data_IF_845564791574
#
_entry.id   IF_845564791574
#
_cell.length_a   1.000
_cell.length_b   1.000
_cell.length_c   1.000
_cell.angle_alpha   90.00
_cell.angle_beta   90.00
_cell.angle_gamma   90.00
#
_symmetry.space_group_name_H-M   'P 1'
#
loop_
_entity.id
_entity.type
_entity.pdbx_description
1 polymer ?
#
# COMPACT_ATOMS: atom_id res chain seq x y z
N UNK A 1 4.59 -0.81 -32.51
CA UNK A 1 4.20 -0.38 -31.15
C UNK A 1 5.56 0.78 -30.97
N UNK A 2 6.61 0.80 -31.43
CA UNK A 2 7.64 0.67 -31.32
C UNK A 2 8.02 2.48 -31.62
N UNK A 3 7.28 3.10 -32.50
CA UNK A 3 7.38 4.64 -33.30
C UNK A 3 6.61 5.79 -31.94
N UNK A 4 5.75 5.59 -31.13
CA UNK A 4 5.24 6.25 -30.51
C UNK A 4 6.47 6.75 -29.41
N UNK A 5 7.43 6.19 -28.92
CA UNK A 5 8.31 6.45 -27.93
C UNK A 5 9.37 7.79 -27.99
N UNK A 6 9.89 7.42 -29.15
CA UNK A 6 11.02 8.11 -30.02
C UNK A 6 9.85 9.64 -30.59
N UNK A 7 9.28 9.76 -31.18
CA UNK A 7 8.56 10.81 -31.21
C UNK A 7 8.68 11.91 -30.19
N UNK A 8 7.80 11.64 -29.10
CA UNK A 8 7.53 11.95 -28.10
C UNK A 8 8.96 12.59 -27.73
N UNK A 9 9.76 11.68 -27.23
CA UNK A 9 11.37 12.48 -26.86
C UNK A 9 11.70 13.51 -27.63
N UNK A 10 11.88 12.67 -29.17
CA UNK A 10 12.44 13.77 -30.26
C UNK A 10 11.74 15.21 -30.19
N UNK A 11 10.20 15.56 -29.33
CA UNK A 11 9.45 16.25 -29.78
C UNK A 11 9.48 17.41 -28.36
N UNK A 12 10.13 16.68 -27.06
CA UNK A 12 10.45 17.44 -26.22
C UNK A 12 11.60 18.24 -26.02
N UNK A 13 12.66 17.36 -26.90
CA UNK A 13 14.07 17.94 -27.40
C UNK A 13 14.11 18.85 -28.10
N UNK A 14 13.04 18.82 -29.18
CA UNK A 14 13.12 20.18 -30.03
C UNK A 14 12.46 21.33 -29.24
N UNK A 15 11.25 21.28 -28.31
CA UNK A 15 10.75 22.20 -27.43
C UNK A 15 12.01 22.26 -26.76
N UNK A 16 12.85 21.98 -26.09
CA UNK A 16 14.02 22.52 -25.24
C UNK A 16 15.53 23.60 -25.94
N UNK A 17 15.20 22.68 -27.31
CA UNK A 17 16.33 23.27 -28.16
C UNK A 17 15.48 25.33 -28.70
N UNK A 18 14.64 24.86 -29.23
CA UNK A 18 13.56 26.11 -29.31
C UNK A 18 14.17 27.27 -28.20
N UNK A 19 13.35 26.95 -26.86
CA UNK A 19 13.54 27.89 -25.62
C UNK A 19 14.88 28.21 -25.36
N UNK A 20 15.86 26.89 -25.73
CA UNK A 20 17.30 27.22 -25.25
C UNK A 20 17.69 26.90 -24.01
N UNK A 21 17.37 25.91 -23.22
CA UNK A 21 17.36 25.30 -22.04
C UNK A 21 17.59 23.58 -22.26
N UNK A 22 18.62 23.76 -20.98
CA UNK A 22 19.23 22.37 -20.90
C UNK A 22 18.38 21.35 -20.36
N UNK A 23 18.35 20.01 -20.29
CA UNK A 23 17.07 19.03 -19.98
C UNK A 23 17.03 18.76 -18.66
N UNK A 24 17.91 19.43 -17.79
CA UNK A 24 17.97 19.68 -16.16
C UNK A 24 17.86 20.59 -14.87
N UNK A 25 17.76 21.87 -16.10
CA UNK A 25 17.30 23.03 -15.79
C UNK A 25 16.24 23.58 -15.19
N UNK A 26 15.98 23.82 -13.92
CA UNK A 26 15.03 24.48 -13.23
C UNK A 26 13.59 25.02 -13.59
N UNK A 27 12.60 25.31 -12.90
CA UNK A 27 11.12 26.41 -14.01
C UNK A 27 11.46 27.48 -14.30
N UNK A 28 12.35 28.26 -13.05
CA UNK A 28 12.40 29.54 -12.85
C UNK A 28 13.60 30.16 -14.58
N UNK A 29 14.50 28.95 -14.85
CA UNK A 29 15.46 29.62 -16.00
C UNK A 29 14.40 29.31 -17.44
N UNK A 30 13.35 28.48 -17.03
CA UNK A 30 12.74 27.81 -18.44
C UNK A 30 11.98 29.36 -18.69
N UNK A 31 11.02 29.61 -17.68
CA UNK A 31 10.76 30.79 -17.49
C UNK A 31 11.24 31.80 -18.06
N UNK A 32 12.60 32.30 -17.96
CA UNK A 32 13.31 33.92 -17.64
C UNK A 32 13.81 33.26 -19.78
N UNK A 33 14.17 32.09 -20.07
CA UNK A 33 14.82 32.01 -21.24
C UNK A 33 13.13 31.87 -22.23
N UNK A 34 12.67 31.43 -22.13
CA UNK A 34 11.26 31.67 -22.43
C UNK A 34 10.68 33.16 -22.48
N UNK A 35 10.68 34.38 -21.52
CA UNK A 35 10.46 35.69 -21.43
C UNK A 35 11.25 36.19 -22.47
N UNK A 36 12.69 35.94 -22.35
CA UNK A 36 13.61 36.65 -23.25
C UNK A 36 13.37 36.56 -24.65
N UNK A 37 13.34 35.24 -25.47
CA UNK A 37 12.64 35.29 -26.80
C UNK A 37 11.53 35.59 -27.04
N UNK A 38 10.37 35.66 -26.48
CA UNK A 38 9.35 36.38 -26.65
C UNK A 38 9.38 37.55 -27.01
N UNK A 39 9.73 38.29 -26.03
CA UNK A 39 10.40 39.73 -26.22
C UNK A 39 11.17 40.31 -27.56
N UNK A 40 12.03 39.20 -27.68
CA UNK A 40 13.24 39.47 -29.31
C UNK A 40 11.85 39.05 -30.21
N UNK A 41 11.08 38.09 -30.06
CA UNK A 41 10.80 37.81 -31.36
C UNK A 41 9.16 38.91 -31.31
N UNK A 42 8.87 39.82 -30.08
CA UNK A 42 8.04 40.91 -30.58
C UNK A 42 9.05 42.01 -31.11
N UNK A 43 10.29 41.91 -31.11
CA UNK A 43 10.87 43.52 -31.48
C UNK A 43 11.54 43.31 -32.65
N UNK A 44 11.47 41.73 -33.29
CA UNK A 44 11.73 41.95 -34.03
C UNK A 44 10.46 41.36 -35.39
N UNK A 45 9.35 41.55 -34.63
CA UNK A 45 7.90 42.14 -35.83
C UNK A 45 7.85 40.32 -36.55
N UNK A 46 8.31 39.14 -35.72
CA UNK A 46 8.19 37.67 -36.29
C UNK A 46 7.03 37.23 -35.70
N UNK A 47 5.73 37.15 -36.42
CA UNK A 47 4.34 36.80 -35.87
C UNK A 47 4.20 35.15 -36.55
N UNK A 48 5.33 34.51 -37.31
CA UNK A 48 5.07 33.00 -37.10
C UNK A 48 5.98 32.88 -35.93
N UNK A 49 6.73 33.30 -35.04
CA UNK A 49 7.97 32.51 -34.34
C UNK A 49 7.05 32.31 -32.88
N UNK A 50 6.25 33.54 -32.62
CA UNK A 50 5.65 33.65 -31.28
C UNK A 50 4.52 32.65 -30.93
N UNK A 51 3.65 32.15 -31.61
CA UNK A 51 3.16 30.84 -31.37
C UNK A 51 3.41 29.76 -31.89
N UNK A 52 4.83 29.64 -31.80
CA UNK A 52 5.88 28.38 -32.25
C UNK A 52 6.82 28.27 -30.67
N UNK A 53 6.97 29.19 -30.04
CA UNK A 53 7.49 29.71 -28.97
C UNK A 53 6.29 29.38 -27.18
N UNK A 54 5.53 29.31 -27.83
CA UNK A 54 4.20 29.38 -26.98
C UNK A 54 4.09 27.42 -26.82
N UNK A 55 3.61 26.85 -27.97
CA UNK A 55 3.38 25.56 -28.13
C UNK A 55 4.58 24.75 -27.39
N UNK A 56 5.76 25.55 -28.09
CA UNK A 56 7.02 24.90 -27.22
C UNK A 56 7.16 24.77 -25.42
N UNK A 57 6.32 26.17 -25.31
CA UNK A 57 6.72 26.44 -23.67
C UNK A 57 5.54 24.91 -23.24
N UNK A 58 4.78 25.44 -23.34
CA UNK A 58 3.32 24.53 -22.51
C UNK A 58 3.47 22.87 -22.85
N UNK A 59 3.95 22.24 -23.87
CA UNK A 59 4.66 21.06 -24.34
C UNK A 59 5.37 20.52 -23.02
N UNK A 60 6.57 21.81 -23.12
CA UNK A 60 7.86 21.35 -21.83
C UNK A 60 7.18 21.36 -20.70
N UNK A 61 6.20 22.48 -20.05
CA UNK A 61 5.53 21.96 -18.92
C UNK A 61 4.92 21.39 -18.67
N UNK A 62 3.89 21.09 -19.40
CA UNK A 62 2.92 19.58 -19.54
C UNK A 62 3.89 18.47 -19.01
N UNK A 63 4.92 18.40 -19.95
CA UNK A 63 5.78 17.16 -19.61
C UNK A 63 6.83 17.27 -18.42
N UNK A 64 7.24 18.43 -17.30
CA UNK A 64 7.15 18.59 -16.51
C UNK A 64 6.08 18.27 -14.98
N UNK A 65 4.71 18.26 -15.46
CA UNK A 65 3.73 18.22 -14.22
C UNK A 65 3.62 16.34 -14.48
N UNK A 66 3.68 15.93 -16.36
CA UNK A 66 3.36 14.52 -15.88
C UNK A 66 4.26 14.05 -15.45
N UNK A 67 5.86 14.29 -15.46
CA UNK A 67 7.32 13.48 -14.81
C UNK A 67 6.78 13.68 -13.60
N UNK A 68 6.63 14.83 -12.61
CA UNK A 68 6.04 14.63 -11.38
C UNK A 68 4.84 13.78 -10.71
N UNK A 69 4.01 13.58 -11.74
CA UNK A 69 2.83 12.83 -11.67
C UNK A 69 3.17 11.18 -11.36
N UNK A 70 3.96 11.34 -12.60
CA UNK A 70 4.76 9.65 -12.67
C UNK A 70 6.22 9.20 -11.53
N UNK A 71 6.18 10.23 -10.66
CA UNK A 71 7.31 10.06 -9.64
C UNK A 71 8.92 10.14 -10.29
N UNK A 72 9.02 10.84 -11.55
CA UNK A 72 10.32 10.50 -12.05
C UNK A 72 10.71 12.26 -12.37
N UNK A 73 11.64 12.66 -11.45
CA UNK A 73 12.57 13.85 -11.59
C UNK A 73 13.55 13.95 -12.70
N UNK A 74 13.98 15.40 -12.95
CA UNK A 74 14.93 15.66 -14.03
C UNK A 74 15.75 14.72 -13.95
N UNK A 75 16.42 13.89 -15.61
CA UNK A 75 17.56 13.20 -15.80
C UNK A 75 17.02 11.83 -15.30
N UNK A 76 16.25 10.98 -15.34
CA UNK A 76 16.06 9.70 -15.23
C UNK A 76 16.58 8.83 -14.05
N UNK A 77 16.60 10.15 -12.83
CA UNK A 77 17.20 9.19 -11.71
C UNK A 77 15.56 8.61 -11.11
N UNK A 78 15.39 7.26 -10.65
CA UNK A 78 14.29 6.59 -10.44
C UNK A 78 14.32 7.34 -8.97
N UNK A 79 13.40 8.29 -8.78
CA UNK A 79 12.81 8.99 -7.20
C UNK A 79 12.64 7.67 -6.25
N UNK A 80 13.19 8.21 -4.93
CA UNK A 80 12.58 6.73 -4.29
C UNK A 80 10.96 5.86 -4.18
N UNK A 81 11.48 4.82 -3.29
CA UNK A 81 10.41 4.47 -3.18
C UNK A 81 9.41 5.30 -2.41
N UNK A 82 9.41 6.14 -1.18
CA UNK A 82 8.79 6.90 -0.35
C UNK A 82 8.24 7.88 -1.09
N UNK A 83 8.73 8.37 -2.18
CA UNK A 83 8.43 9.87 -2.78
C UNK A 83 7.22 9.35 -3.89
N UNK A 84 7.74 8.14 -4.46
CA UNK A 84 6.63 7.42 -5.55
C UNK A 84 5.27 6.96 -4.90
N UNK A 85 5.32 6.98 -3.42
CA UNK A 85 4.17 6.19 -2.96
C UNK A 85 3.80 7.01 -1.59
N UNK A 86 3.92 8.24 -1.73
CA UNK A 86 3.19 8.99 -1.08
C UNK A 86 2.19 9.23 -0.91
N UNK A 87 1.18 9.24 -1.77
CA UNK A 87 -0.29 9.24 -2.03
C UNK A 87 -0.70 7.95 -1.43
N UNK A 88 -0.16 6.51 -1.17
CA UNK A 88 -0.73 5.68 -0.39
C UNK A 88 -0.73 5.72 0.99
N UNK A 89 -0.26 7.26 1.29
CA UNK A 89 0.11 6.89 3.15
C UNK A 89 -1.15 6.29 3.59
N UNK A 90 -1.10 5.31 4.80
CA UNK A 90 -2.41 4.96 5.37
C UNK A 90 -2.70 6.11 6.15
N UNK A 91 -3.91 6.59 5.83
CA UNK A 91 -4.82 7.59 6.32
C UNK A 91 -4.99 7.80 7.73
N UNK A 92 -4.47 6.21 8.50
CA UNK A 92 -4.56 6.39 9.72
C UNK A 92 -2.42 5.92 10.19
N UNK A 93 -1.45 6.26 10.68
CA UNK A 93 -0.54 5.77 10.87
C UNK A 93 0.14 4.48 11.88
N UNK A 94 -1.27 4.41 12.54
CA UNK A 94 -0.72 3.09 12.95
C UNK A 94 -2.13 1.61 12.30
N UNK A 95 -2.40 1.71 11.29
CA UNK A 95 -3.48 0.57 10.59
C UNK A 95 -2.61 0.00 10.00
N UNK A 96 -3.25 -0.96 9.22
CA UNK A 96 -2.62 -2.32 8.38
C UNK A 96 -2.11 -1.30 7.08
N UNK A 97 -1.15 -1.74 6.86
CA UNK A 97 -0.51 -1.75 5.66
C UNK A 97 -0.90 -2.58 4.75
N UNK A 98 -0.94 -1.92 3.09
CA UNK A 98 -0.79 -3.25 2.05
C UNK A 98 0.48 -3.49 1.98
N UNK A 99 0.63 -4.99 2.02
CA UNK A 99 1.66 -5.53 1.69
C UNK A 99 1.42 -7.18 1.03
N UNK A 100 1.15 -7.27 -0.04
CA UNK A 100 0.72 -8.47 -0.80
C UNK A 100 2.21 -9.68 -0.60
N UNK A 101 1.90 -10.52 0.02
CA UNK A 101 2.32 -11.82 0.28
C UNK A 101 3.10 -12.66 -1.16
N UNK A 102 4.01 -13.72 -1.42
CA UNK A 102 4.08 -14.15 -2.07
C UNK A 102 3.00 -14.83 -2.68
N UNK A 103 2.79 -15.53 -3.56
CA UNK A 103 1.85 -16.27 -4.50
C UNK A 103 1.86 -17.51 -3.42
N UNK A 104 3.24 -18.33 -3.03
CA UNK A 104 3.59 -19.67 -2.62
C UNK A 104 3.07 -19.21 -0.47
N UNK A 105 2.92 -18.31 -0.48
CA UNK A 105 2.74 -17.84 1.20
C UNK A 105 1.31 -17.61 1.19
N UNK A 106 0.28 -17.45 -0.13
CA UNK A 106 -0.77 -17.23 0.01
C UNK A 106 -1.64 -18.02 -0.54
N UNK A 107 -1.23 -19.26 -0.67
CA UNK A 107 -1.60 -20.92 -0.75
C UNK A 107 -1.36 -21.22 0.43
N UNK A 108 -0.23 -20.95 0.84
CA UNK A 108 -0.73 -21.87 1.92
C UNK A 108 -1.20 -21.29 3.22
N UNK A 109 -1.61 -19.89 3.27
CA UNK A 109 -2.62 -19.05 3.97
C UNK A 109 -3.92 -19.94 3.74
N UNK A 110 -4.73 -19.85 2.75
CA UNK A 110 -5.55 -20.30 2.25
C UNK A 110 -5.37 -22.05 2.14
N UNK A 111 -4.63 -22.82 2.03
CA UNK A 111 -5.23 -23.93 2.59
C UNK A 111 -5.12 -24.57 3.86
N UNK A 112 -4.18 -22.98 4.93
CA UNK A 112 -4.69 -23.46 6.41
C UNK A 112 -5.89 -23.07 6.60
N UNK A 113 -6.56 -21.79 6.30
CA UNK A 113 -7.93 -21.50 6.38
C UNK A 113 -9.03 -22.18 5.87
N UNK A 114 -8.86 -23.14 4.39
CA UNK A 114 -9.44 -24.06 3.96
C UNK A 114 -9.66 -25.22 4.87
N UNK A 115 -8.39 -25.81 5.89
CA UNK A 115 -8.55 -26.97 6.62
C UNK A 115 -8.92 -26.92 7.90
N UNK A 116 -9.13 -25.27 8.27
CA UNK A 116 -9.84 -25.46 9.59
C UNK A 116 -11.33 -24.51 9.67
N UNK A 117 -11.53 -24.25 8.13
CA UNK A 117 -13.36 -24.48 7.91
C UNK A 117 -13.67 -25.55 7.44
N UNK A 118 -13.35 -26.40 6.97
CA UNK A 118 -13.40 -27.79 6.17
C UNK A 118 -13.68 -28.57 8.09
N UNK A 119 -12.68 -28.26 9.04
CA UNK A 119 -12.89 -29.28 10.19
C UNK A 119 -13.81 -29.02 10.59
N UNK A 120 -14.61 -27.45 10.46
CA UNK A 120 -15.76 -27.22 11.75
C UNK A 120 -17.22 -27.94 10.90
N UNK A 121 -17.16 -28.10 9.53
CA UNK A 121 -18.07 -27.92 8.76
C UNK A 121 -18.44 -29.47 8.70
N UNK A 122 -17.13 -30.01 9.23
CA UNK A 122 -17.62 -31.69 8.78
C UNK A 122 -18.05 -32.32 10.20
N UNK A 123 -17.51 -31.50 11.27
CA UNK A 123 -17.41 -32.43 13.02
C UNK A 123 -19.17 -31.18 13.62
N UNK A 124 -18.81 -30.23 13.24
CA UNK A 124 -20.34 -29.16 13.25
C UNK A 124 -20.73 -28.92 15.26
N UNK A 125 -20.14 -29.58 16.08
CA UNK A 125 -20.32 -29.96 16.85
C UNK A 125 -18.71 -29.71 18.49
N UNK A 126 -17.75 -29.58 16.95
CA UNK A 126 -16.27 -29.09 17.96
C UNK A 126 -16.68 -27.61 18.52
N UNK A 127 -16.89 -27.54 19.33
CA UNK A 127 -16.37 -26.26 20.27
C UNK A 127 -15.63 -25.43 19.38
N UNK A 128 -14.78 -23.97 20.34
CA UNK A 128 -14.03 -22.99 19.61
C UNK A 128 -12.41 -23.79 19.65
N UNK A 129 -12.20 -25.02 19.52
CA UNK A 129 -10.96 -25.49 19.48
C UNK A 129 -10.19 -25.11 17.92
N UNK A 130 -11.05 -25.25 17.10
CA UNK A 130 -10.47 -25.20 15.62
C UNK A 130 -10.08 -23.47 15.31
N UNK A 131 -11.60 -22.82 15.77
CA UNK A 131 -10.98 -21.12 16.27
C UNK A 131 -9.58 -21.13 16.48
N UNK A 132 -9.37 -21.48 17.94
CA UNK A 132 -8.24 -21.65 18.76
C UNK A 132 -6.99 -21.90 17.72
N UNK A 133 -6.99 -23.14 17.33
CA UNK A 133 -5.59 -23.52 16.40
C UNK A 133 -5.15 -22.41 15.13
N UNK A 134 -6.47 -22.08 14.61
CA UNK A 134 -6.50 -21.29 13.17
C UNK A 134 -5.44 -20.05 14.25
N UNK A 135 -6.30 -19.44 14.97
CA UNK A 135 -5.81 -18.26 15.94
C UNK A 135 -3.71 -18.38 15.99
N UNK A 136 -3.67 -19.56 16.11
CA UNK A 136 -2.24 -19.64 16.66
C UNK A 136 -1.26 -19.80 15.98
N UNK A 137 -2.12 -20.52 14.69
CA UNK A 137 -1.48 -20.08 13.50
C UNK A 137 -1.23 -19.24 12.79
N UNK A 138 -2.50 -18.33 12.37
CA UNK A 138 -2.31 -16.91 12.18
C UNK A 138 -1.19 -15.83 12.79
N UNK A 139 -1.30 -16.55 14.02
CA UNK A 139 -0.52 -15.27 14.88
C UNK A 139 0.88 -15.63 14.55
N UNK A 140 1.50 -17.00 14.67
CA UNK A 140 3.09 -16.82 13.74
C UNK A 140 3.20 -16.73 12.41
N UNK A 141 2.02 -17.08 11.51
CA UNK A 141 2.46 -16.48 10.10
C UNK A 141 2.58 -15.02 9.63
N UNK A 142 1.65 -14.20 10.96
CA UNK A 142 1.79 -12.62 10.42
C UNK A 142 2.88 -11.80 10.90
N UNK A 143 3.42 -12.65 12.33
CA UNK A 143 4.49 -12.57 12.81
C UNK A 143 5.74 -12.60 12.20
N UNK A 144 5.73 -13.62 11.32
CA UNK A 144 6.90 -14.23 11.14
C UNK A 144 7.02 -13.22 9.19
N UNK A 145 5.57 -13.13 8.67
CA UNK A 145 5.56 -11.83 7.46
C UNK A 145 6.26 -10.25 7.88
N UNK A 146 5.61 -10.21 9.55
CA UNK A 146 6.32 -8.48 9.93
C UNK A 146 7.69 -9.03 10.14
N UNK A 147 8.36 -10.03 10.96
CA UNK A 147 9.90 -10.40 10.82
C UNK A 147 10.49 -9.88 9.48
N UNK A 148 9.97 -10.66 8.59
CA UNK A 148 10.75 -10.27 6.82
C UNK A 148 10.37 -9.13 6.56
N UNK A 149 9.82 -7.63 6.85
CA UNK A 149 9.97 -6.76 6.08
C UNK A 149 10.72 -5.39 7.14
N UNK A 150 11.91 -5.75 7.74
CA UNK A 150 12.46 -4.99 9.13
C UNK A 150 13.64 -4.80 8.32
N UNK A 151 14.14 -3.54 7.77
CA UNK A 151 15.81 -3.24 7.68
C UNK A 151 16.31 -3.88 8.53
N UNK A 152 17.70 -4.79 8.62
CA UNK A 152 19.23 -4.71 8.95
C UNK A 152 18.79 -3.18 9.70
N UNK A 153 19.01 -3.60 11.21
CA UNK A 153 19.00 -2.46 11.68
C UNK A 153 21.35 -2.79 12.33
N UNK A 154 21.49 -1.74 11.52
CA UNK A 154 23.02 -1.64 12.22
C UNK A 154 23.03 -1.96 14.15
N UNK A 155 23.91 -2.44 14.35
CA UNK A 155 23.82 -2.97 16.15
C UNK A 155 24.18 -1.92 16.49
N UNK A 156 23.88 -0.85 16.79
CA UNK A 156 24.00 0.22 18.13
C UNK A 156 24.47 -0.26 19.36
N UNK A 157 25.55 -0.78 19.32
CA UNK A 157 26.19 -1.00 20.14
C UNK A 157 26.39 0.24 21.51
N UNK A 158 25.90 -0.11 22.69
CA UNK A 158 26.13 1.09 24.28
C UNK A 158 27.12 0.10 24.45
N UNK A 159 27.78 1.14 25.09
CA UNK A 159 28.74 0.66 26.37
C UNK A 159 28.60 -0.49 27.54
N UNK A 160 27.31 -0.87 27.76
CA UNK A 160 26.76 -1.49 28.48
C UNK A 160 26.56 -2.90 27.87
N UNK A 161 26.55 -3.35 26.49
CA UNK A 161 26.87 -4.49 26.08
C UNK A 161 24.69 -5.07 26.42
N UNK A 162 24.10 -4.26 26.34
CA UNK A 162 22.69 -4.58 26.09
C UNK A 162 22.08 -4.15 24.97
N UNK A 163 21.51 -5.07 24.22
CA UNK A 163 20.70 -4.83 22.94
C UNK A 163 18.82 -4.09 23.41
N UNK A 164 19.34 -3.32 24.22
CA UNK A 164 18.03 -2.90 24.67
C UNK A 164 16.78 -2.72 24.03
N UNK A 165 17.12 -2.36 22.94
CA UNK A 165 15.68 -2.23 21.96
C UNK A 165 15.08 -3.48 21.30
N UNK A 166 16.30 -4.84 21.33
CA UNK A 166 15.51 -5.89 20.78
C UNK A 166 14.39 -6.02 20.90
N UNK A 167 14.46 -7.06 22.21
CA UNK A 167 13.50 -7.62 23.14
C UNK A 167 11.84 -6.70 23.14
N UNK A 168 11.98 -5.50 23.30
CA UNK A 168 11.11 -4.17 23.08
C UNK A 168 10.33 -4.42 21.85
N UNK A 169 11.10 -4.64 20.83
CA UNK A 169 10.72 -4.46 19.27
C UNK A 169 10.12 -5.62 18.86
N UNK A 170 10.28 -7.00 19.16
CA UNK A 170 10.15 -8.14 19.27
C UNK A 170 8.61 -8.40 20.09
N UNK A 171 9.00 -7.62 21.17
CA UNK A 171 7.57 -7.77 22.07
C UNK A 171 6.27 -6.94 21.35
N UNK A 172 6.68 -5.85 20.42
CA UNK A 172 5.58 -4.70 19.88
C UNK A 172 4.93 -5.49 18.52
N UNK A 173 6.14 -6.68 17.82
CA UNK A 173 5.61 -7.35 16.72
C UNK A 173 4.36 -7.80 17.17
N UNK A 174 4.67 -8.93 18.42
CA UNK A 174 4.08 -9.79 18.90
C UNK A 174 2.38 -9.17 19.32
N UNK A 175 2.87 -8.09 19.94
CA UNK A 175 1.65 -7.45 20.21
C UNK A 175 0.46 -7.12 18.69
N UNK A 176 1.18 -6.84 17.37
CA UNK A 176 0.84 -5.91 16.69
C UNK A 176 0.30 -7.06 16.04
N UNK A 177 0.71 -8.66 15.87
CA UNK A 177 0.18 -9.83 15.76
C UNK A 177 -0.89 -10.25 16.31
N UNK A 178 -0.43 -9.95 17.73
CA UNK A 178 -1.62 -10.82 18.57
C UNK A 178 -3.11 -9.97 18.31
N UNK A 179 -2.88 -8.26 18.32
CA UNK A 179 -4.35 -7.63 18.40
C UNK A 179 -5.08 -7.64 17.15
N UNK A 180 -3.86 -7.98 15.84
CA UNK A 180 -4.68 -8.10 14.35
C UNK A 180 -5.36 -9.45 14.52
N UNK A 181 -5.26 -10.57 15.04
CA UNK A 181 -6.04 -11.69 14.77
C UNK A 181 -6.64 -11.69 15.91
N UNK A 182 -7.17 -11.18 17.39
CA UNK A 182 -8.24 -10.75 17.88
C UNK A 182 -9.15 -10.16 17.43
N UNK A 183 -8.33 -8.78 16.68
CA UNK A 183 -9.42 -7.75 16.17
C UNK A 183 -10.29 -8.41 14.85
N UNK A 184 -10.01 -9.54 14.43
CA UNK A 184 -10.33 -10.36 13.37
C UNK A 184 -11.52 -10.77 13.78
N UNK A 185 -11.25 -11.99 15.16
CA UNK A 185 -12.12 -12.40 15.88
C UNK A 185 -13.32 -11.65 16.38
N UNK A 186 -12.94 -10.47 17.33
CA UNK A 186 -13.71 -9.77 17.69
C UNK A 186 -14.92 -8.70 16.62
N UNK A 187 -13.92 -8.67 15.47
CA UNK A 187 -15.45 -8.71 14.19
C UNK A 187 -16.39 -9.69 13.87
N UNK A 188 -15.82 -10.89 14.11
CA UNK A 188 -16.66 -12.50 13.72
C UNK A 188 -17.58 -12.39 14.79
N UNK A 189 -17.34 -12.36 16.56
CA UNK A 189 -17.62 -12.00 17.07
C UNK A 189 -19.12 -10.86 17.71
N UNK A 190 -18.45 -10.00 16.61
CA UNK A 190 -19.94 -8.78 16.31
C UNK A 190 -21.32 -8.87 16.21
N UNK A 191 -21.09 -10.58 15.01
CA UNK A 191 -22.38 -10.64 15.04
C UNK A 191 -22.92 -11.27 16.03
N UNK A 192 -22.33 -12.21 17.22
CA UNK A 192 -22.91 -13.02 18.30
C UNK A 192 -24.02 -11.51 18.78
N UNK A 193 -22.95 -10.74 19.24
CA UNK A 193 -22.90 -9.43 19.98
C UNK A 193 -24.24 -9.00 19.57
N UNK A 194 -24.52 -8.55 17.86
CA UNK A 194 -25.68 -8.35 17.43
C UNK A 194 -26.94 -9.27 18.01
N UNK A 195 -26.77 -10.12 17.99
CA UNK A 195 -27.65 -11.59 18.21
C UNK A 195 -28.39 -11.23 19.09
N UNK A 196 -27.50 -11.29 20.22
CA UNK A 196 -28.13 -10.94 22.18
C UNK A 196 -28.24 -9.71 22.03
N UNK A 197 -27.94 -8.95 21.40
CA UNK A 197 -28.43 -7.68 21.51
C UNK A 197 -29.99 -7.56 21.06
N UNK A 198 -30.55 -8.30 19.63
CA UNK A 198 -31.33 -8.42 18.72
C UNK A 198 -32.40 -9.53 20.20
N UNK A 199 -32.29 -10.01 20.50
CA UNK A 199 -32.53 -11.08 21.74
C UNK A 199 -32.86 -10.22 23.26
N UNK A 200 -32.10 -8.95 23.61
CA UNK A 200 -32.32 -8.10 24.58
C UNK A 200 -33.42 -7.29 24.46
N UNK A 201 -33.86 -7.17 23.32
CA UNK A 201 -34.94 -5.95 22.58
C UNK A 201 -35.86 -6.98 22.44
N UNK A 202 -35.94 -8.35 22.53
CA UNK A 202 -37.30 -8.95 22.61
C UNK A 202 -37.59 -9.78 21.43
N UNK A 203 -37.18 -9.93 20.28
CA UNK A 203 -37.26 -10.14 19.22
C UNK A 203 -36.48 -11.74 19.35
N UNK A 204 -37.33 -12.48 18.07
CA UNK A 204 -37.07 -13.84 18.31
C UNK A 204 -36.02 -13.74 17.19
N UNK A 205 -34.68 -14.84 17.66
CA UNK A 205 -33.50 -15.06 16.44
C UNK A 205 -34.33 -16.10 15.95
N UNK A 206 -33.87 -16.49 14.57
CA UNK A 206 -33.98 -17.30 13.76
C UNK A 206 -33.13 -18.75 14.19
N UNK A 207 -33.69 -20.01 14.26
CA UNK A 207 -33.26 -21.10 14.87
C UNK A 207 -31.88 -21.59 14.00
N UNK A 208 -31.94 -20.79 12.68
CA UNK A 208 -30.72 -21.56 11.88
C UNK A 208 -29.82 -20.53 11.76
N UNK A 209 -29.65 -19.30 12.25
CA UNK A 209 -28.70 -18.65 12.90
C UNK A 209 -27.61 -18.93 14.29
N UNK A 210 -28.71 -19.33 15.07
CA UNK A 210 -28.38 -19.89 16.55
C UNK A 210 -27.47 -21.11 16.34
N UNK A 211 -27.86 -22.26 15.94
CA UNK A 211 -27.52 -23.32 15.72
C UNK A 211 -26.17 -23.31 14.54
N UNK A 212 -25.77 -22.21 14.23
CA UNK A 212 -24.59 -22.50 13.28
C UNK A 212 -23.45 -21.04 13.44
N UNK A 213 -23.36 -20.51 15.13
CA UNK A 213 -22.88 -19.76 15.27
C UNK A 213 -21.34 -19.87 15.28
N UNK A 214 -20.54 -21.06 16.14
CA UNK A 214 -19.94 -21.34 16.23
C UNK A 214 -19.03 -21.32 14.57
N UNK A 215 -20.04 -22.10 13.47
CA UNK A 215 -19.29 -22.13 12.36
C UNK A 215 -19.70 -21.03 11.70
N UNK A 216 -20.06 -19.92 11.43
CA UNK A 216 -20.05 -18.48 11.21
C UNK A 216 -19.12 -17.93 11.86
N UNK A 217 -19.00 -18.06 12.73
CA UNK A 217 -17.68 -17.11 13.69
C UNK A 217 -16.45 -17.75 13.41
N UNK A 218 -16.27 -19.12 13.31
CA UNK A 218 -15.05 -19.34 12.95
C UNK A 218 -14.65 -19.66 11.59
N UNK A 219 -15.46 -19.61 10.28
CA UNK A 219 -15.33 -19.51 8.93
C UNK A 219 -15.01 -18.46 8.78
N UNK A 220 -15.86 -17.54 9.05
CA UNK A 220 -15.45 -15.39 8.75
C UNK A 220 -14.27 -15.33 9.85
N UNK A 221 -14.01 -15.64 10.71
CA UNK A 221 -12.48 -15.31 11.09
C UNK A 221 -11.34 -16.01 10.12
N UNK A 222 -11.75 -17.37 9.52
CA UNK A 222 -10.64 -17.98 8.97
C UNK A 222 -10.50 -17.21 7.68
N UNK A 223 -11.63 -16.40 6.87
CA UNK A 223 -11.55 -15.89 5.68
C UNK A 223 -10.78 -14.52 6.23
N UNK A 224 -11.26 -14.10 7.26
CA UNK A 224 -10.70 -13.00 7.71
C UNK A 224 -9.14 -12.56 7.54
N UNK A 225 -8.72 -14.11 8.51
CA UNK A 225 -7.00 -13.92 9.31
C UNK A 225 -6.36 -14.47 7.41
N UNK A 226 -6.34 -15.03 6.58
CA UNK A 226 -6.60 -15.21 4.91
C UNK A 226 -6.06 -14.22 4.67
N UNK A 227 -7.33 -12.44 4.46
CA UNK A 227 -6.95 -11.90 3.75
C UNK A 227 -6.15 -10.71 4.59
N UNK A 228 -5.98 -10.92 5.92
CA UNK A 228 -5.24 -9.88 6.37
C UNK A 228 -3.40 -10.33 6.27
N UNK A 229 -3.50 -11.88 6.31
CA UNK A 229 -1.80 -12.85 6.43
C UNK A 229 -1.46 -12.20 4.70
N UNK A 230 -2.41 -12.41 4.21
CA UNK A 230 -2.23 -12.45 2.08
C UNK A 230 -2.00 -10.74 1.66
N UNK A 231 -2.69 -9.79 2.78
CA UNK A 231 -2.31 -8.49 2.09
C UNK A 231 -2.04 -7.18 3.12
N UNK A 232 -2.07 -7.59 3.83
CA UNK A 232 -1.70 -6.69 5.42
C UNK A 232 -0.71 -6.92 6.05
N UNK A 233 0.07 -5.81 6.44
CA UNK A 233 1.38 -5.83 7.23
C UNK A 233 0.98 -4.57 8.63
#
# INVERSE_FOLDING_TARGET
MICGLNCASQSVTFSQVLIGVSPVEGFDKIKQSYGRKLKDAHRSGDEATAPLLEKAYDKLMYSQLMNRKMGVTFGSFKVSKDIRYADKQPIVPWGPRYSKSSRNDMLINLAISAVFSAWIVIKRTVEYKPLQFTSFVFVYRIFEKLKSFEAPSSPTYNEEGEENGRGLRMGKRLLRSLSLVFGSILVALAYTGILNFIEYMGSSIPITLYNNQELIVTASSALMLYVMASYYR
#
